data_IF_466973241412
#
_entry.id   IF_466973241412
#
_cell.length_a   1.000
_cell.length_b   1.000
_cell.length_c   1.000
_cell.angle_alpha   90.00
_cell.angle_beta   90.00
_cell.angle_gamma   90.00
#
_symmetry.space_group_name_H-M   'P 1'
#
loop_
_entity.id
_entity.type
_entity.pdbx_description
1 polymer ?
#
# COMPACT_ATOMS: atom_id res chain seq x y z
N UNK A 1 -16.97 -0.36 2.04
CA UNK A 1 -15.68 -0.63 1.46
C UNK A 1 -14.37 0.58 1.37
N UNK A 2 -13.30 0.46 1.12
CA UNK A 2 -12.32 1.85 1.58
C UNK A 2 -12.03 2.55 0.50
N UNK A 3 -11.96 1.62 -0.93
CA UNK A 3 -11.76 2.39 -2.24
C UNK A 3 -12.66 4.03 -2.51
N UNK A 4 -13.65 3.44 -2.62
CA UNK A 4 -14.75 4.88 -2.22
C UNK A 4 -14.71 6.35 -1.73
N UNK A 5 -14.08 5.52 -0.30
CA UNK A 5 -13.24 7.01 0.18
C UNK A 5 -12.36 7.48 0.72
N UNK A 6 -11.69 7.38 -0.65
CA UNK A 6 -10.14 7.71 -0.97
C UNK A 6 -9.28 6.97 -0.08
N UNK A 7 -9.74 6.19 1.01
CA UNK A 7 -8.77 5.39 1.50
C UNK A 7 -7.76 3.97 0.46
N UNK A 8 -7.85 3.83 -0.90
CA UNK A 8 -7.02 3.00 -1.51
C UNK A 8 -7.70 1.80 -1.67
N UNK A 9 -7.22 0.65 -2.64
CA UNK A 9 -7.49 -0.40 -2.39
C UNK A 9 -8.11 -1.48 -1.34
N UNK A 10 -8.38 -1.96 -0.53
CA UNK A 10 -8.43 -3.04 -0.15
C UNK A 10 -7.87 -4.09 -0.57
N UNK A 11 -7.04 -5.03 0.40
CA UNK A 11 -6.36 -6.16 -0.39
C UNK A 11 -7.18 -7.13 0.34
N UNK A 12 -7.29 -8.57 0.02
CA UNK A 12 -7.28 -9.59 0.62
C UNK A 12 -6.57 -10.34 1.58
N UNK A 13 -5.25 -9.77 1.06
CA UNK A 13 -4.41 -10.45 2.02
C UNK A 13 -3.39 -9.15 2.23
N UNK A 14 -3.74 -8.25 3.24
CA UNK A 14 -2.71 -7.01 3.54
C UNK A 14 -1.26 -7.54 3.72
N UNK A 15 -0.96 -8.40 4.29
CA UNK A 15 0.26 -9.03 5.18
C UNK A 15 1.54 -8.90 3.89
N UNK A 16 2.85 -8.16 4.38
CA UNK A 16 3.42 -7.88 3.20
C UNK A 16 4.34 -9.33 3.57
N UNK A 17 4.63 -9.73 2.30
CA UNK A 17 5.37 -10.90 1.68
C UNK A 17 6.64 -11.28 3.00
N UNK A 18 7.31 -12.19 3.50
CA UNK A 18 8.10 -11.96 4.41
C UNK A 18 9.80 -11.64 4.00
N UNK A 19 9.88 -11.43 2.28
CA UNK A 19 10.41 -10.99 1.77
C UNK A 19 10.69 -9.33 2.00
N UNK A 20 9.61 -8.69 1.55
CA UNK A 20 9.59 -6.99 1.75
C UNK A 20 9.34 -7.27 3.15
N UNK A 21 8.94 -7.91 4.27
CA UNK A 21 9.65 -7.63 5.90
C UNK A 21 11.39 -7.90 5.75
N UNK A 22 12.02 -8.42 5.41
CA UNK A 22 13.35 -8.93 5.19
C UNK A 22 13.91 -7.90 4.81
N UNK A 23 13.83 -7.61 3.47
CA UNK A 23 13.83 -6.10 2.83
C UNK A 23 13.82 -4.63 3.35
N UNK A 24 13.16 -4.60 3.85
CA UNK A 24 12.24 -3.03 3.78
C UNK A 24 11.86 -3.09 5.40
N UNK A 25 12.53 -2.76 6.42
CA UNK A 25 12.44 -2.33 7.92
C UNK A 25 11.12 -1.52 8.07
N UNK A 26 10.88 -0.60 7.10
CA UNK A 26 9.62 0.45 7.06
C UNK A 26 8.38 0.33 6.25
N UNK A 27 8.17 -1.11 5.67
CA UNK A 27 7.53 -1.69 5.53
C UNK A 27 6.78 -0.83 4.26
N UNK A 28 6.20 -0.33 3.49
CA UNK A 28 6.00 0.17 2.24
C UNK A 28 5.87 1.66 2.31
N UNK A 29 6.86 2.28 1.01
CA UNK A 29 6.88 3.01 0.76
C UNK A 29 6.75 3.73 -0.29
N UNK A 30 6.45 5.45 -0.57
CA UNK A 30 6.58 5.80 -1.95
C UNK A 30 7.79 5.71 -3.13
N UNK A 31 6.67 5.29 -4.19
CA UNK A 31 7.31 5.10 -5.20
C UNK A 31 7.91 3.42 -5.41
N UNK A 32 7.54 2.71 -4.47
CA UNK A 32 6.97 1.27 -4.45
C UNK A 32 6.35 0.69 -5.68
N UNK A 33 6.83 -0.13 -6.83
CA UNK A 33 5.87 -0.42 -7.89
C UNK A 33 5.44 -1.90 -7.02
N UNK A 34 4.60 -2.32 -7.17
CA UNK A 34 3.57 -3.67 -6.58
C UNK A 34 2.64 -3.91 -7.76
N UNK A 35 2.35 -5.62 -7.42
CA UNK A 35 1.27 -5.85 -8.32
C UNK A 35 0.73 -6.51 -7.50
N UNK A 36 -0.68 -6.53 -7.90
CA UNK A 36 -2.23 -7.15 -6.45
C UNK A 36 -1.94 -8.59 -7.20
N UNK A 37 -1.87 -9.45 -6.87
CA UNK A 37 -2.18 -11.14 -7.25
C UNK A 37 -4.03 -11.01 -7.66
N UNK A 38 -4.16 -11.97 -8.51
CA UNK A 38 -5.61 -12.25 -8.71
C UNK A 38 -5.83 -13.28 -7.88
N UNK A 39 -4.89 -14.06 -7.64
CA UNK A 39 -5.28 -15.46 -7.19
C UNK A 39 -5.85 -15.17 -5.76
N UNK A 40 -4.64 -14.55 -4.49
CA UNK A 40 -5.19 -14.70 -3.47
C UNK A 40 -5.36 -13.10 -2.74
N UNK A 41 -5.88 -12.16 -4.19
CA UNK A 41 -6.04 -10.80 -3.71
C UNK A 41 -4.85 -10.16 -2.70
N UNK A 42 -3.54 -10.48 -2.26
CA UNK A 42 -2.29 -9.47 -1.58
C UNK A 42 -1.40 -8.85 -2.77
N UNK A 43 -0.84 -8.51 -2.12
CA UNK A 43 0.13 -7.48 -3.09
C UNK A 43 1.88 -8.36 -3.05
N UNK A 44 2.80 -8.31 -4.36
CA UNK A 44 3.95 -8.48 -4.21
C UNK A 44 4.64 -7.06 -4.66
N UNK A 45 5.95 -6.57 -3.58
CA UNK A 45 6.64 -5.55 -4.25
C UNK A 45 7.65 -6.25 -5.52
N UNK A 46 7.98 -5.10 -6.46
CA UNK A 46 8.77 -5.40 -7.47
C UNK A 46 9.92 -4.54 -7.61
N UNK A 47 10.24 -3.71 -7.07
CA UNK A 47 10.75 -2.32 -7.43
C UNK A 47 10.77 -1.14 -6.38
N UNK A 48 11.71 -0.39 -6.27
CA UNK A 48 11.37 1.37 -5.80
C UNK A 48 11.65 1.87 -7.04
N UNK A 49 10.96 3.03 -7.83
CA UNK A 49 11.47 3.90 -8.68
C UNK A 49 12.08 4.91 -8.35
N UNK A 50 12.56 5.44 -6.85
CA UNK A 50 12.81 6.67 -6.29
C UNK A 50 14.56 6.17 -5.93
N UNK A 51 15.08 5.10 -5.63
CA UNK A 51 16.01 4.44 -5.03
C UNK A 51 16.71 4.22 -6.39
N UNK A 52 18.61 4.20 -5.95
CA UNK A 52 19.32 3.68 -7.09
C UNK A 52 19.29 2.89 -7.63
N UNK A 53 19.59 2.26 -8.79
CA UNK A 53 19.67 0.91 -9.81
C UNK A 53 20.50 0.12 -8.85
N UNK A 54 21.59 -0.08 -8.52
CA UNK A 54 22.08 -0.88 -7.61
C UNK A 54 22.05 -0.85 -5.97
N UNK A 55 20.69 -0.66 -5.84
CA UNK A 55 20.06 -0.44 -4.01
C UNK A 55 19.57 -2.06 -4.26
N UNK A 56 20.05 -2.27 -2.89
CA UNK A 56 19.70 -3.88 -2.65
C UNK A 56 18.72 -4.77 -2.99
N UNK A 57 17.53 -3.53 -2.38
CA UNK A 57 15.99 -4.28 -2.96
C UNK A 57 15.49 -4.60 -4.24
N UNK A 58 16.50 -4.12 -5.24
CA UNK A 58 16.32 -4.52 -6.93
C UNK A 58 16.62 -6.05 -7.01
N UNK A 59 17.74 -6.14 -6.01
CA UNK A 59 18.89 -7.27 -6.44
C UNK A 59 17.37 -8.71 -7.26
N UNK A 60 16.64 -9.06 -5.99
CA UNK A 60 15.38 -9.66 -6.27
C UNK A 60 14.36 -10.50 -7.88
N UNK A 61 13.77 -9.11 -7.92
CA UNK A 61 13.07 -9.06 -9.44
C UNK A 61 13.87 -8.35 -10.23
N UNK A 62 15.14 -8.06 -9.90
CA UNK A 62 15.89 -7.08 -10.72
C UNK A 62 15.21 -5.82 -11.40
N UNK A 63 15.26 -5.14 -12.42
CA UNK A 63 14.78 -3.50 -12.85
C UNK A 63 15.02 -3.91 -14.44
N UNK A 64 13.97 -3.22 -15.01
CA UNK A 64 13.71 -2.58 -16.34
C UNK A 64 14.90 -2.27 -17.07
N UNK A 65 15.32 -2.76 -18.19
CA UNK A 65 16.42 -2.37 -19.24
C UNK A 65 16.37 -0.50 -19.00
N UNK A 66 17.29 0.16 -18.80
CA UNK A 66 17.85 1.43 -18.74
C UNK A 66 16.93 2.38 -17.52
N UNK A 67 16.82 1.50 -16.44
CA UNK A 67 16.21 2.03 -15.22
C UNK A 67 16.89 3.17 -14.75
N UNK A 68 16.15 4.33 -15.11
CA UNK A 68 17.06 5.53 -14.62
C UNK A 68 15.64 6.02 -13.13
N UNK A 69 16.25 6.54 -11.96
CA UNK A 69 15.72 6.67 -10.48
C UNK A 69 14.73 7.64 -10.67
N UNK A 70 13.70 7.72 -10.47
CA UNK A 70 12.58 8.99 -10.55
C UNK A 70 13.27 10.16 -9.50
N UNK A 71 13.61 11.18 -9.13
CA UNK A 71 13.73 11.97 -8.18
C UNK A 71 13.32 12.41 -7.60
N UNK A 72 12.12 12.05 -6.56
CA UNK A 72 11.35 12.34 -5.97
C UNK A 72 11.86 13.81 -5.01
N UNK A 73 10.76 14.78 -4.50
CA UNK A 73 11.04 16.11 -3.82
C UNK A 73 10.92 15.65 -2.37
N UNK A 74 11.77 15.67 -1.67
CA UNK A 74 12.15 15.37 0.15
C UNK A 74 11.46 16.78 1.16
N UNK A 75 11.78 17.26 -0.03
CA UNK A 75 11.57 19.20 0.64
C UNK A 75 9.89 19.12 0.65
N UNK A 76 8.97 19.77 -0.48
CA UNK A 76 7.91 19.79 -0.71
C UNK A 76 7.21 18.88 -1.75
N UNK A 77 7.58 17.65 -1.74
CA UNK A 77 6.91 16.45 -2.22
C UNK A 77 5.83 15.60 -1.19
N UNK A 78 6.48 15.70 0.11
CA UNK A 78 6.03 15.21 1.18
C UNK A 78 5.18 15.89 1.73
N UNK A 79 3.99 14.75 2.37
CA UNK A 79 2.82 15.50 3.32
C UNK A 79 2.62 14.63 4.59
N UNK A 80 2.84 14.93 5.71
CA UNK A 80 2.88 13.58 6.85
C UNK A 80 2.07 14.76 7.43
N UNK A 81 0.51 13.79 8.19
CA UNK A 81 -0.14 14.61 9.59
C UNK A 81 0.00 13.22 10.19
N UNK A 82 0.61 13.63 11.11
CA UNK A 82 0.54 12.85 12.36
C UNK A 82 -0.36 12.60 13.08
N UNK A 83 -0.80 11.27 13.31
CA UNK A 83 -2.05 11.09 14.21
C UNK A 83 -3.32 11.62 13.20
N UNK A 84 -3.64 11.49 12.18
CA UNK A 84 -4.67 11.33 11.34
C UNK A 84 -5.81 10.58 12.02
N UNK A 85 -5.42 9.51 12.37
CA UNK A 85 -6.20 8.74 13.01
C UNK A 85 -5.97 8.91 14.48
N UNK A 86 -6.76 9.17 15.05
CA UNK A 86 -6.08 9.79 16.73
C UNK A 86 -6.23 7.68 17.30
N UNK A 87 -5.59 7.53 18.56
CA UNK A 87 -4.97 6.42 19.21
C UNK A 87 -6.59 5.71 19.39
N UNK A 88 -7.13 4.59 19.77
CA UNK A 88 -8.34 3.73 19.65
C UNK A 88 -9.12 4.12 18.60
N UNK A 89 -8.83 4.96 17.27
CA UNK A 89 -9.52 5.45 16.28
C UNK A 89 -9.90 3.91 15.37
N UNK A 90 -10.61 4.03 14.01
CA UNK A 90 -11.19 3.05 13.42
C UNK A 90 -11.28 3.23 11.90
N UNK A 91 -10.81 2.67 11.25
CA UNK A 91 -11.25 2.99 9.47
C UNK A 91 -12.27 1.86 9.06
N UNK A 92 -13.51 2.25 8.99
CA UNK A 92 -14.50 0.99 8.45
C UNK A 92 -15.49 1.35 7.49
N UNK A 93 -15.89 0.10 6.82
CA UNK A 93 -16.76 0.20 5.56
C UNK A 93 -17.75 1.05 5.71
N UNK A 94 -18.14 2.07 4.96
CA UNK A 94 -19.25 2.88 4.69
C UNK A 94 -20.30 2.09 5.01
N UNK A 95 -21.42 2.58 5.95
CA UNK A 95 -22.31 2.19 6.37
C UNK A 95 -22.41 1.08 7.66
N UNK A 96 -21.10 0.70 7.82
CA UNK A 96 -21.36 0.25 9.30
C UNK A 96 -20.54 0.75 9.95
N UNK A 97 -21.39 -0.09 11.32
CA UNK A 97 -21.36 0.88 12.48
C UNK A 97 -19.82 0.10 13.35
N UNK A 98 -19.48 0.77 14.06
CA UNK A 98 -18.14 -0.18 14.61
C UNK A 98 -18.43 0.43 16.41
N UNK A 99 -18.42 -0.59 17.31
CA UNK A 99 -18.54 -0.14 18.74
C UNK A 99 -17.34 -0.84 19.65
N UNK A 100 -16.68 -0.41 19.64
CA UNK A 100 -15.57 -0.65 21.02
C UNK A 100 -15.74 -0.41 22.31
N UNK A 101 -16.13 -1.58 23.03
CA UNK A 101 -16.34 -1.74 24.63
C UNK A 101 -14.79 -2.97 25.20
N UNK A 102 -15.15 -1.96 26.39
CA UNK A 102 -14.06 -2.35 27.41
C UNK A 102 -14.36 -2.45 28.58
N UNK A 103 -14.88 -3.28 29.29
CA UNK A 103 -15.67 -3.43 30.94
C UNK A 103 -14.47 -4.79 31.40
N UNK A 104 -14.14 -5.79 31.39
CA UNK A 104 -13.28 -6.62 31.68
C UNK A 104 -12.59 -7.52 30.06
N UNK A 105 -12.81 -8.01 29.36
CA UNK A 105 -12.21 -8.23 27.76
C UNK A 105 -12.80 -7.10 26.93
N UNK A 106 -11.43 -6.96 26.38
CA UNK A 106 -11.62 -6.01 24.87
C UNK A 106 -12.79 -6.44 24.18
N UNK A 107 -14.13 -6.08 23.87
CA UNK A 107 -14.98 -6.70 22.74
C UNK A 107 -14.96 -5.94 21.82
N UNK A 108 -15.79 -6.29 20.59
CA UNK A 108 -15.84 -5.53 19.28
C UNK A 108 -17.09 -5.78 18.96
N UNK A 109 -17.99 -4.73 18.68
CA UNK A 109 -19.36 -5.29 17.74
C UNK A 109 -19.29 -4.74 16.24
N UNK A 110 -19.39 -4.76 15.19
CA UNK A 110 -19.83 -4.66 13.78
C UNK A 110 -21.05 -4.65 13.35
N UNK A 111 -21.49 -3.60 12.99
CA UNK A 111 -22.73 -3.63 12.44
C UNK A 111 -22.84 -3.31 11.00
N UNK A 112 -23.09 -3.98 10.00
CA UNK A 112 -23.01 -3.60 8.73
C UNK A 112 -24.54 -2.98 8.26
N UNK A 113 -24.43 -2.04 7.58
CA UNK A 113 -25.89 -2.41 6.63
C UNK A 113 -26.37 -2.82 5.38
N UNK A 114 -25.46 -2.97 5.29
CA UNK A 114 -24.38 -4.35 3.62
C UNK A 114 -24.69 -5.65 4.46
N UNK A 115 -24.53 -6.49 3.11
CA UNK A 115 -24.00 -8.13 3.70
C UNK A 115 -22.54 -7.84 3.72
N UNK A 116 -22.02 -7.10 3.55
CA UNK A 116 -20.31 -7.17 3.79
C UNK A 116 -19.94 -5.77 4.59
N UNK A 117 -19.23 -5.83 5.90
CA UNK A 117 -18.57 -5.34 6.18
C UNK A 117 -16.94 -5.60 6.84
N UNK A 118 -16.14 -4.08 7.15
CA UNK A 118 -15.04 -4.25 7.64
C UNK A 118 -14.65 -3.59 8.38
N UNK A 119 -13.97 -3.98 9.82
CA UNK A 119 -13.57 -2.53 10.21
C UNK A 119 -12.02 -2.55 10.59
N UNK A 120 -10.83 -1.68 10.90
CA UNK A 120 -9.61 -1.73 11.31
C UNK A 120 -9.46 -0.97 12.65
N UNK A 121 -9.53 -1.51 13.10
CA UNK A 121 -9.60 -0.93 15.22
C UNK A 121 -7.85 -0.69 15.11
N UNK A 122 -7.50 0.48 15.49
CA UNK A 122 -6.12 1.64 15.48
C UNK A 122 -5.82 1.42 16.65
N UNK A 123 -5.29 0.81 17.51
CA UNK A 123 -5.01 1.39 19.49
C UNK A 123 -4.19 2.61 19.67
N UNK A 124 -3.16 2.42 18.67
CA UNK A 124 -2.32 3.26 18.69
C UNK A 124 -2.57 4.54 17.61
N UNK A 125 -3.70 4.56 17.12
CA UNK A 125 -4.21 5.38 15.97
C UNK A 125 -3.08 5.26 14.75
N UNK A 126 -3.09 6.17 13.96
CA UNK A 126 -2.05 6.19 12.83
C UNK A 126 -1.79 7.47 12.09
N UNK A 127 -0.76 7.40 11.04
CA UNK A 127 -0.22 8.65 10.76
C UNK A 127 0.21 8.24 8.96
N UNK A 128 -0.71 9.90 8.29
CA UNK A 128 -1.06 9.34 7.08
C UNK A 128 0.38 10.42 6.47
N UNK A 129 0.96 9.71 5.70
CA UNK A 129 2.48 10.21 4.40
C UNK A 129 1.86 10.56 3.14
N UNK A 130 1.23 11.57 2.50
CA UNK A 130 1.28 11.15 0.77
C UNK A 130 2.30 12.07 0.02
N UNK A 131 2.70 11.53 -0.75
CA UNK A 131 3.51 12.58 -1.99
C UNK A 131 2.75 13.13 -2.93
N UNK A 132 2.29 14.11 -2.76
CA UNK A 132 1.34 15.58 -2.93
C UNK A 132 1.25 15.40 -4.66
N UNK A 133 2.80 15.94 -5.15
CA UNK A 133 3.61 15.64 -6.78
C UNK A 133 2.82 14.60 -7.09
N UNK A 134 1.90 13.97 -7.16
CA UNK A 134 1.31 12.87 -7.81
C UNK A 134 1.49 13.54 -9.43
N UNK A 135 1.45 13.93 -10.22
CA UNK A 135 1.36 14.06 -11.45
C UNK A 135 3.36 13.91 -12.05
N UNK A 136 4.39 13.94 -11.21
CA UNK A 136 5.40 13.30 -11.87
C UNK A 136 5.69 11.64 -11.32
N UNK A 137 4.60 11.21 -10.52
CA UNK A 137 4.31 9.73 -10.47
C UNK A 137 3.26 9.21 -11.58
N UNK A 138 2.47 10.14 -12.30
CA UNK A 138 1.93 9.61 -13.27
C UNK A 138 2.72 9.32 -14.80
N UNK A 139 3.27 10.81 -15.01
CA UNK A 139 4.18 10.91 -15.87
C UNK A 139 5.49 9.83 -16.26
N UNK A 140 6.02 9.74 -14.90
CA UNK A 140 7.05 8.26 -14.67
C UNK A 140 6.18 6.96 -15.29
N UNK A 141 5.52 6.65 -14.48
CA UNK A 141 4.82 5.25 -15.02
C UNK A 141 3.98 6.06 -16.37
N UNK A 142 3.61 6.75 -17.33
CA UNK A 142 3.19 6.95 -18.50
C UNK A 142 4.37 6.88 -19.21
N UNK A 143 5.69 6.93 -18.92
CA UNK A 143 6.87 6.83 -20.14
C UNK A 143 7.30 5.25 -19.75
N UNK A 144 6.83 4.55 -18.68
CA UNK A 144 7.92 3.56 -18.68
C UNK A 144 7.10 2.45 -18.55
N UNK A 145 5.77 2.36 -17.86
CA UNK A 145 5.00 1.08 -18.05
C UNK A 145 4.96 -0.16 -19.05
N UNK A 146 4.70 0.68 -19.77
CA UNK A 146 5.45 -0.59 -21.13
C UNK A 146 6.54 -1.59 -21.00
N UNK A 147 7.62 -0.77 -20.82
CA UNK A 147 8.93 -0.86 -20.58
C UNK A 147 8.85 -2.16 -18.97
N UNK A 148 8.20 -1.90 -18.34
CA UNK A 148 8.11 -2.77 -16.90
C UNK A 148 7.08 -3.82 -17.25
N UNK A 149 6.08 -3.79 -17.51
CA UNK A 149 5.20 -5.06 -18.61
C UNK A 149 5.89 -5.61 -19.08
N UNK A 150 6.72 -5.65 -20.27
CA UNK A 150 7.62 -6.53 -21.00
C UNK A 150 9.05 -7.05 -20.34
N UNK A 151 9.33 -6.26 -19.55
CA UNK A 151 10.24 -6.78 -18.59
C UNK A 151 10.13 -8.26 -17.92
N UNK A 152 8.71 -8.05 -16.93
CA UNK A 152 8.16 -8.97 -16.25
C UNK A 152 8.18 -10.29 -17.42
N UNK A 153 7.30 -10.00 -18.42
CA UNK A 153 6.94 -10.49 -19.12
C UNK A 153 8.11 -11.41 -19.12
N UNK A 154 9.41 -11.28 -20.24
CA UNK A 154 10.51 -11.49 -20.21
C UNK A 154 11.17 -12.51 -18.74
N UNK A 155 10.72 -11.99 -17.53
CA UNK A 155 10.82 -12.46 -16.86
C UNK A 155 10.28 -13.88 -16.50
N UNK A 156 9.30 -14.46 -17.20
CA UNK A 156 8.49 -15.50 -17.00
C UNK A 156 6.74 -15.15 -15.90
N UNK A 157 6.91 -13.98 -15.98
CA UNK A 157 5.41 -13.19 -14.72
C UNK A 157 4.49 -13.01 -15.83
N UNK A 158 3.80 -14.21 -16.25
CA UNK A 158 2.57 -14.19 -16.63
C UNK A 158 1.42 -13.69 -16.18
N UNK A 159 1.17 -13.31 -14.75
CA UNK A 159 0.27 -12.67 -13.86
C UNK A 159 0.43 -11.38 -13.74
N UNK A 160 1.07 -10.94 -14.47
CA UNK A 160 1.30 -9.40 -14.10
C UNK A 160 0.43 -8.84 -15.66
N UNK A 161 -0.51 -8.85 -15.53
CA UNK A 161 -1.34 -8.46 -17.11
C UNK A 161 -1.44 -6.52 -16.83
N UNK A 162 -1.95 -6.35 -17.58
CA UNK A 162 -2.08 -4.60 -18.12
C UNK A 162 -3.26 -3.98 -17.04
N UNK A 163 -2.77 -3.23 -16.43
CA UNK A 163 -3.18 -2.64 -15.29
C UNK A 163 -3.27 -2.94 -13.99
N UNK A 164 -2.31 -3.97 -13.61
CA UNK A 164 -2.03 -4.86 -12.23
C UNK A 164 -0.99 -4.16 -11.39
N UNK A 165 -0.35 -3.18 -12.45
CA UNK A 165 0.66 -2.56 -11.17
C UNK A 165 0.53 -1.41 -10.89
N UNK A 166 0.66 -0.92 -9.87
CA UNK A 166 0.54 0.12 -8.91
C UNK A 166 2.18 1.25 -8.18
N UNK A 167 2.04 2.13 -8.41
CA UNK A 167 3.02 2.81 -8.16
C UNK A 167 1.99 3.69 -6.41
N UNK A 168 3.29 3.16 -5.32
CA UNK A 168 2.39 3.82 -4.00
C UNK A 168 3.10 5.23 -3.79
N UNK A 169 2.22 5.95 -3.81
CA UNK A 169 1.70 7.46 -3.91
C UNK A 169 1.72 8.21 -2.38
N UNK A 170 1.35 7.12 -1.45
CA UNK A 170 1.21 7.53 -0.43
C UNK A 170 0.45 6.55 0.57
N UNK A 171 0.85 6.08 2.09
CA UNK A 171 0.71 5.35 2.93
C UNK A 171 -0.03 5.84 4.35
N UNK A 172 -0.66 5.50 4.81
CA UNK A 172 -0.80 4.89 6.72
C UNK A 172 -0.22 4.00 7.24
N UNK A 173 0.54 4.67 8.32
CA UNK A 173 1.44 3.13 8.96
C UNK A 173 0.83 3.54 10.52
N UNK A 174 0.78 2.60 11.33
CA UNK A 174 0.40 2.52 12.70
C UNK A 174 1.41 1.17 13.08
N UNK A 175 1.44 1.29 14.59
CA UNK A 175 2.38 0.43 15.27
C UNK A 175 1.51 -0.98 15.57
N UNK A 176 0.37 -1.21 15.68
CA UNK A 176 -0.48 -2.33 15.38
C UNK A 176 -1.61 -1.96 15.36
N UNK A 177 -2.57 -2.75 14.91
CA UNK A 177 -4.13 -3.12 14.32
C UNK A 177 -5.18 -4.64 14.47
N UNK A 178 -6.30 -4.46 14.49
CA UNK A 178 -7.17 -5.22 15.03
C UNK A 178 -7.92 -5.25 13.85
N UNK A 179 -8.64 -6.66 13.29
CA UNK A 179 -9.19 -6.85 11.46
C UNK A 179 -9.87 -7.03 12.16
N UNK A 180 -11.47 -6.59 12.26
CA UNK A 180 -12.99 -7.21 12.33
C UNK A 180 -13.92 -7.43 10.40
N UNK A 181 -14.27 -8.48 10.36
CA UNK A 181 -15.00 -8.65 8.66
C UNK A 181 -16.35 -9.55 9.33
#
# INVERSE_FOLDING_TARGET
>A
MLYPEGHGYPLWTPELDEETLAYHENGIKVGDVRFITWQDGGSEFLFNISLPGNHYIHKRRGLPRNFEPLKLDDEAGYSTRKNQIPKEGCIHSRGSVFNVWARYVLGYELHSRHSEGAALLLPQGASRTDYRKTSSLHAFAAAHAESWYRYFLEQGYSDIQNGSLYIISGFLKTACYYAAV
#
